data_IF_894953022993
#
_entry.id   IF_894953022993
#
_cell.length_a   1.000
_cell.length_b   1.000
_cell.length_c   1.000
_cell.angle_alpha   90.00
_cell.angle_beta   90.00
_cell.angle_gamma   90.00
#
_symmetry.space_group_name_H-M   'P 1'
#
loop_
_entity.id
_entity.type
_entity.pdbx_description
1 polymer ?
#
# COMPACT_ATOMS: atom_id res chain seq x y z
N UNK A 1 -7.78 -19.84 8.74
CA UNK A 1 -6.24 -18.97 7.96
C UNK A 1 -5.73 -18.43 8.56
N UNK A 2 -4.20 -19.47 8.33
CA UNK A 2 -2.98 -19.13 8.74
C UNK A 2 -2.36 -18.04 7.84
N UNK A 3 -2.03 -16.57 8.11
CA UNK A 3 -1.94 -15.63 7.56
C UNK A 3 -0.21 -16.03 7.50
N UNK A 4 0.46 -16.52 6.38
CA UNK A 4 1.41 -16.95 6.38
C UNK A 4 2.41 -15.08 5.99
N UNK A 5 2.69 -15.01 6.56
CA UNK A 5 3.99 -13.43 7.16
C UNK A 5 5.09 -13.60 6.06
N UNK A 6 5.29 -14.99 5.04
CA UNK A 6 6.57 -14.90 4.59
C UNK A 6 6.63 -13.53 3.43
N UNK A 7 4.88 -13.65 2.82
CA UNK A 7 4.88 -12.95 1.99
C UNK A 7 4.81 -11.35 2.08
N UNK A 8 5.48 -10.98 3.15
CA UNK A 8 5.36 -9.21 3.34
C UNK A 8 7.02 -8.82 3.30
N UNK A 9 7.68 -9.57 3.09
CA UNK A 9 9.07 -9.27 2.43
C UNK A 9 9.08 -8.80 1.30
N UNK A 10 10.03 -7.60 1.32
CA UNK A 10 10.66 -7.32 0.22
C UNK A 10 11.05 -8.24 -0.62
N UNK A 11 11.02 -8.32 -2.12
CA UNK A 11 11.96 -9.56 -2.65
C UNK A 11 13.22 -8.69 -2.84
N UNK A 12 14.84 -9.50 -2.28
CA UNK A 12 15.63 -9.02 -2.09
C UNK A 12 16.72 -8.90 -3.55
N UNK A 13 16.68 -7.01 -3.52
CA UNK A 13 17.79 -7.26 -5.11
C UNK A 13 19.24 -7.85 -5.30
N UNK A 14 19.70 -8.36 -3.97
CA UNK A 14 21.27 -8.77 -4.03
C UNK A 14 21.18 -10.26 -4.74
N UNK A 15 20.11 -10.99 -4.71
CA UNK A 15 19.92 -11.91 -5.64
C UNK A 15 20.24 -11.63 -6.92
N UNK A 16 19.91 -10.24 -7.63
CA UNK A 16 20.58 -10.17 -9.07
C UNK A 16 21.70 -9.64 -9.45
N UNK A 17 22.36 -8.56 -7.99
CA UNK A 17 23.54 -8.09 -8.07
C UNK A 17 24.50 -9.29 -8.42
N UNK A 18 24.54 -10.36 -7.65
CA UNK A 18 25.30 -11.65 -7.88
C UNK A 18 25.17 -12.94 -9.02
N UNK A 19 23.68 -12.79 -9.95
CA UNK A 19 23.36 -13.76 -10.95
C UNK A 19 24.30 -13.23 -11.98
N UNK A 20 25.59 -14.27 -12.37
CA UNK A 20 25.62 -14.12 -13.52
C UNK A 20 24.81 -13.56 -14.77
N UNK A 21 25.50 -13.50 -15.72
CA UNK A 21 24.54 -13.28 -17.36
C UNK A 21 23.50 -14.44 -17.81
N UNK A 22 24.45 -15.32 -17.73
CA UNK A 22 23.47 -17.05 -17.87
C UNK A 22 22.27 -17.15 -16.87
N UNK A 23 22.08 -16.48 -15.63
CA UNK A 23 21.10 -16.75 -14.26
C UNK A 23 20.29 -15.61 -14.11
N UNK A 24 20.52 -14.73 -15.73
CA UNK A 24 20.24 -13.58 -14.68
C UNK A 24 18.12 -13.70 -15.14
N UNK A 25 18.00 -14.69 -16.14
CA UNK A 25 16.70 -14.81 -16.19
C UNK A 25 16.26 -15.74 -15.31
N UNK A 26 16.43 -16.83 -14.70
CA UNK A 26 15.59 -17.26 -13.68
C UNK A 26 15.70 -16.56 -12.51
N UNK A 27 17.06 -15.20 -12.04
CA UNK A 27 16.95 -14.30 -10.68
C UNK A 27 15.21 -13.63 -11.17
N UNK A 28 15.11 -13.03 -12.82
CA UNK A 28 14.39 -12.34 -12.70
C UNK A 28 12.78 -12.65 -12.61
N UNK A 29 12.67 -13.89 -13.27
CA UNK A 29 11.35 -14.89 -13.08
C UNK A 29 11.39 -15.10 -12.06
N UNK A 30 12.14 -15.05 -10.85
CA UNK A 30 11.54 -15.68 -9.59
C UNK A 30 11.29 -14.43 -8.86
N UNK A 31 12.07 -13.24 -8.99
CA UNK A 31 11.76 -12.06 -8.43
C UNK A 31 10.17 -11.40 -8.89
N UNK A 32 10.01 -11.53 -10.05
CA UNK A 32 8.59 -11.07 -10.60
C UNK A 32 7.81 -11.88 -9.72
N UNK A 33 7.67 -13.16 -10.05
CA UNK A 33 6.63 -13.90 -8.96
C UNK A 33 6.73 -13.98 -7.84
N UNK A 34 7.72 -13.40 -6.94
CA UNK A 34 7.66 -12.97 -5.70
C UNK A 34 7.39 -11.48 -5.53
N UNK A 35 7.20 -10.87 -6.35
CA UNK A 35 6.92 -9.32 -6.23
C UNK A 35 5.47 -9.45 -6.29
N UNK A 36 4.53 -10.29 -7.24
CA UNK A 36 3.48 -10.58 -7.76
C UNK A 36 2.80 -11.17 -6.47
N UNK A 37 3.41 -12.03 -5.70
CA UNK A 37 2.80 -13.05 -4.47
C UNK A 37 2.51 -11.77 -3.25
N UNK A 38 3.78 -10.67 -2.99
CA UNK A 38 3.59 -9.87 -2.21
C UNK A 38 2.50 -8.94 -2.31
N UNK A 39 2.16 -8.06 -3.61
CA UNK A 39 1.40 -6.98 -3.49
C UNK A 39 0.07 -7.73 -3.95
N UNK A 40 -0.03 -9.22 -3.64
CA UNK A 40 -1.42 -9.83 -3.65
C UNK A 40 -2.18 -10.67 -2.66
N UNK A 41 -1.20 -10.25 -1.83
CA UNK A 41 -1.62 -10.93 -0.04
C UNK A 41 -1.40 -9.40 1.04
N UNK A 42 -0.46 -8.41 -0.10
CA UNK A 42 -0.91 -7.33 0.38
C UNK A 42 -2.23 -6.58 -0.38
N UNK A 43 -2.60 -6.68 -1.09
CA UNK A 43 -4.53 -6.38 -1.62
C UNK A 43 -5.37 -6.91 -0.80
N UNK A 44 -5.04 -8.40 -0.48
CA UNK A 44 -5.92 -8.68 0.00
C UNK A 44 -6.46 -8.60 1.51
N UNK A 45 -5.13 -7.91 2.40
CA UNK A 45 -5.06 -8.02 3.38
C UNK A 45 -5.74 -6.30 3.82
N UNK A 46 -5.46 -5.46 2.86
CA UNK A 46 -6.62 -3.96 2.68
C UNK A 46 -7.56 -4.52 2.34
N UNK A 47 -8.31 -5.17 1.73
CA UNK A 47 -9.48 -5.81 1.41
C UNK A 47 -10.29 -5.79 2.47
N UNK A 48 -9.91 -7.07 3.37
CA UNK A 48 -9.80 -7.36 4.92
C UNK A 48 -10.14 -6.54 5.52
N UNK A 49 -9.12 -5.53 5.95
CA UNK A 49 -9.03 -3.97 6.78
C UNK A 49 -10.36 -3.26 6.56
N UNK A 50 -10.58 -3.15 5.28
CA UNK A 50 -11.82 -2.13 4.71
C UNK A 50 -13.25 -2.91 5.54
N UNK A 51 -13.25 -4.46 5.02
CA UNK A 51 -14.50 -4.73 5.18
C UNK A 51 -14.72 -5.00 6.69
N UNK A 52 -13.80 -5.59 7.88
CA UNK A 52 -13.75 -5.34 9.01
C UNK A 52 -13.62 -4.35 9.71
N UNK A 53 -13.22 -2.88 9.37
CA UNK A 53 -13.29 -1.73 9.97
C UNK A 53 -14.89 -1.14 9.53
N UNK A 54 -15.78 -1.53 8.71
CA UNK A 54 -17.27 -1.20 8.13
C UNK A 54 -18.48 -2.09 9.23
N UNK A 55 -17.78 -3.17 9.11
CA UNK A 55 -18.75 -4.60 10.52
C UNK A 55 -18.45 -3.64 11.62
N UNK A 56 -17.28 -3.64 12.15
CA UNK A 56 -16.84 -3.08 13.46
C UNK A 56 -18.14 -1.82 13.74
N UNK A 57 -17.51 -1.06 12.61
CA UNK A 57 -18.25 0.61 13.13
C UNK A 57 -20.31 0.35 13.11
N UNK A 58 -20.49 -0.69 12.19
CA UNK A 58 -22.15 -1.08 12.16
C UNK A 58 -22.16 -1.91 12.93
N UNK A 59 -21.76 -2.92 14.07
CA UNK A 59 -22.17 -3.82 14.71
C UNK A 59 -22.04 -2.83 16.09
N UNK A 60 -21.09 -1.65 16.10
CA UNK A 60 -21.01 -1.09 17.87
C UNK A 60 -22.23 0.21 17.44
N UNK A 61 -22.32 0.82 16.19
CA UNK A 61 -23.42 1.45 16.10
C UNK A 61 -24.85 0.43 16.62
N UNK A 62 -25.29 -0.67 15.62
CA UNK A 62 -26.38 -1.10 16.33
C UNK A 62 -26.52 -1.91 18.03
N UNK A 63 -25.17 -1.93 18.20
CA UNK A 63 -25.01 -2.21 19.62
C UNK A 63 -25.35 -0.89 20.80
N UNK A 64 -25.11 -0.10 20.10
CA UNK A 64 -25.34 1.25 21.12
C UNK A 64 -26.81 1.67 21.56
N UNK A 65 -27.99 1.20 20.90
CA UNK A 65 -28.96 1.21 21.66
C UNK A 65 -29.90 0.71 22.43
N UNK A 66 -28.93 -1.07 22.03
CA UNK A 66 -29.54 -2.07 22.98
C UNK A 66 -28.57 -1.93 24.44
N UNK A 67 -27.82 -1.14 24.52
CA UNK A 67 -26.69 -0.48 25.61
C UNK A 67 -27.36 0.38 26.08
N UNK A 68 -27.94 1.16 25.58
CA UNK A 68 -28.61 2.55 26.41
C UNK A 68 -30.07 2.20 26.90
N UNK A 69 -30.97 0.75 26.39
CA UNK A 69 -32.01 0.84 27.30
C UNK A 69 -31.83 -0.40 28.21
N UNK A 70 -30.66 -1.03 28.02
CA UNK A 70 -30.48 -1.54 29.44
C UNK A 70 -30.17 -1.36 30.67
N UNK A 71 -30.23 -1.88 31.92
CA UNK A 71 -29.62 -1.33 33.20
C UNK A 71 -28.93 -2.13 33.77
N UNK A 72 -27.57 -1.43 33.57
CA UNK A 72 -26.47 -2.57 34.41
C UNK A 72 -25.23 -1.67 34.93
N UNK A 73 -24.81 -1.92 35.94
CA UNK A 73 -23.84 -1.16 37.23
C UNK A 73 -22.52 -1.12 36.05
N UNK A 74 -22.46 -1.26 34.99
CA UNK A 74 -20.86 -1.03 34.59
C UNK A 74 -21.22 -0.28 32.98
N UNK A 75 -22.41 0.32 32.72
CA UNK A 75 -22.77 1.15 31.60
C UNK A 75 -22.14 2.23 31.41
N UNK A 76 -21.66 2.69 31.65
CA UNK A 76 -20.83 4.47 31.68
C UNK A 76 -19.85 4.11 31.21
N UNK A 77 -18.97 2.77 31.31
CA UNK A 77 -17.51 2.06 31.14
C UNK A 77 -18.22 1.77 29.34
N UNK A 78 -18.55 0.48 29.31
CA UNK A 78 -19.49 -0.03 28.23
C UNK A 78 -19.53 1.25 27.24
N UNK A 79 -20.20 1.89 27.41
CA UNK A 79 -20.47 3.22 26.15
C UNK A 79 -19.41 4.04 26.27
N UNK A 80 -18.62 4.19 26.95
CA UNK A 80 -17.09 5.07 26.82
C UNK A 80 -16.65 3.97 25.83
N UNK A 81 -16.18 2.94 25.87
CA UNK A 81 -15.26 2.31 25.25
C UNK A 81 -15.57 2.07 23.94
N UNK A 82 -17.09 1.79 23.51
CA UNK A 82 -17.62 2.25 22.38
C UNK A 82 -17.71 3.32 21.68
N UNK A 83 -17.66 4.19 22.34
CA UNK A 83 -17.68 5.39 21.88
C UNK A 83 -15.79 5.48 21.16
N UNK A 84 -15.10 5.28 22.14
CA UNK A 84 -13.37 5.16 21.88
C UNK A 84 -13.31 4.50 20.55
N UNK A 85 -13.86 3.17 20.39
CA UNK A 85 -13.77 2.47 19.77
C UNK A 85 -14.03 3.17 18.53
N UNK A 86 -15.24 3.47 18.24
CA UNK A 86 -15.35 4.01 16.98
C UNK A 86 -14.75 5.17 16.34
N UNK A 87 -14.24 5.88 17.55
CA UNK A 87 -13.25 7.03 17.23
C UNK A 87 -11.95 6.49 16.52
N UNK A 88 -11.67 5.33 17.48
CA UNK A 88 -10.09 4.99 16.56
C UNK A 88 -10.38 4.75 15.37
N UNK A 89 -11.31 3.33 15.26
CA UNK A 89 -11.47 2.95 13.50
C UNK A 89 -11.78 4.10 12.77
N UNK A 90 -12.78 4.71 13.22
CA UNK A 90 -12.83 5.98 12.39
C UNK A 90 -11.50 6.94 11.92
N UNK A 91 -10.88 7.42 12.59
CA UNK A 91 -9.11 8.07 12.60
C UNK A 91 -8.47 6.84 11.96
N UNK A 92 -8.56 5.98 12.04
CA UNK A 92 -7.67 4.20 11.67
C UNK A 92 -8.36 4.60 10.24
N UNK A 93 -9.26 4.28 9.77
CA UNK A 93 -10.42 4.48 8.38
C UNK A 93 -9.66 6.11 7.79
N UNK A 94 -9.57 6.70 8.75
CA UNK A 94 -9.38 8.17 7.92
C UNK A 94 -7.94 8.64 7.38
N UNK A 95 -7.16 8.08 8.35
CA UNK A 95 -5.32 7.60 8.13
C UNK A 95 -5.10 7.13 7.35
N UNK A 96 -5.40 5.65 6.84
CA UNK A 96 -4.46 4.65 6.40
C UNK A 96 -5.67 4.46 4.72
N UNK A 97 -6.39 5.01 4.48
CA UNK A 97 -6.84 5.70 3.19
C UNK A 97 -7.00 4.52 2.66
N UNK A 98 -7.73 3.45 2.80
CA UNK A 98 -6.88 1.64 2.70
C UNK A 98 -7.89 1.63 0.69
N UNK A 99 -8.85 2.49 0.70
CA UNK A 99 -9.50 2.58 -0.79
C UNK A 99 -8.77 2.76 -1.73
N UNK A 100 -7.49 3.81 -1.52
CA UNK A 100 -7.00 4.67 -2.32
C UNK A 100 -5.58 3.63 -2.50
N UNK A 101 -5.04 2.94 -1.19
CA UNK A 101 -4.00 2.70 -1.21
C UNK A 101 -4.35 0.80 -2.13
N UNK A 102 -5.76 0.62 -1.75
CA UNK A 102 -5.95 -0.81 -2.35
C UNK A 102 -5.97 -0.48 -4.11
N UNK A 103 -6.52 -0.10 -4.79
CA UNK A 103 -6.84 0.82 -5.62
C UNK A 103 -5.01 1.01 -6.88
N UNK A 104 -4.38 1.56 -5.69
CA UNK A 104 -2.94 1.94 -6.43
C UNK A 104 -2.32 0.54 -6.06
N UNK A 105 -2.43 -0.34 -5.11
CA UNK A 105 -1.41 -1.32 -5.00
C UNK A 105 -1.87 -2.61 -6.41
N UNK A 106 -3.04 -2.47 -6.45
CA UNK A 106 -4.06 -3.39 -7.56
C UNK A 106 -3.29 -3.33 -8.89
N UNK A 107 -3.54 -1.95 -9.29
CA UNK A 107 -2.63 -1.24 -10.76
C UNK A 107 -1.20 -1.72 -10.71
N UNK A 108 -0.65 -1.23 -9.71
CA UNK A 108 0.92 -1.65 -9.82
C UNK A 108 1.25 -3.21 -10.11
N UNK A 109 -0.08 -4.12 -9.50
CA UNK A 109 0.02 -5.33 -9.51
C UNK A 109 -0.10 -5.82 -10.96
N UNK A 110 -1.29 -5.31 -11.50
CA UNK A 110 -1.85 -5.27 -12.77
C UNK A 110 -0.58 -4.78 -13.95
N UNK A 111 0.08 -3.59 -13.92
CA UNK A 111 0.84 -3.46 -14.21
C UNK A 111 2.41 -4.34 -14.77
N UNK A 112 2.72 -5.16 -13.17
CA UNK A 112 3.49 -5.71 -13.78
C UNK A 112 3.40 -7.16 -13.79
N UNK A 113 2.24 -7.31 -13.95
CA UNK A 113 1.42 -8.53 -14.61
C UNK A 113 1.82 -8.59 -16.12
N UNK A 114 1.63 -7.47 -16.85
CA UNK A 114 1.66 -7.11 -18.19
C UNK A 114 2.97 -6.65 -18.72
N UNK A 115 3.83 -6.33 -17.73
CA UNK A 115 5.22 -6.47 -18.21
C UNK A 115 6.13 -7.61 -18.38
N UNK A 116 5.27 -8.42 -17.53
CA UNK A 116 5.96 -9.89 -17.04
C UNK A 116 5.37 -10.63 -18.36
N UNK A 117 3.91 -10.60 -18.89
CA UNK A 117 3.77 -11.60 -19.82
C UNK A 117 3.84 -10.86 -21.22
N UNK A 118 4.39 -9.85 -21.16
CA UNK A 118 4.73 -9.03 -22.46
C UNK A 118 6.19 -10.04 -22.77
N UNK A 119 7.16 -9.53 -21.79
CA UNK A 119 8.41 -10.39 -22.08
C UNK A 119 8.55 -11.49 -22.10
N UNK A 120 7.29 -12.54 -21.16
CA UNK A 120 7.30 -13.94 -21.45
C UNK A 120 6.72 -13.90 -23.21
N UNK A 121 5.94 -13.74 -23.40
CA UNK A 121 5.46 -13.62 -24.95
C UNK A 121 6.60 -13.62 -25.77
N UNK A 122 7.18 -12.55 -25.74
CA UNK A 122 8.47 -12.03 -26.68
C UNK A 122 9.07 -13.33 -26.62
N UNK A 123 9.71 -13.95 -25.44
CA UNK A 123 10.72 -14.93 -25.26
C UNK A 123 10.02 -15.99 -26.27
N UNK A 124 8.93 -16.36 -25.82
CA UNK A 124 8.16 -17.53 -26.71
C UNK A 124 8.08 -17.21 -27.90
N UNK A 125 8.26 -16.37 -28.72
CA UNK A 125 8.57 -16.28 -30.19
C UNK A 125 9.95 -16.11 -30.69
N UNK A 126 10.78 -15.46 -29.57
CA UNK A 126 12.49 -15.93 -29.63
C UNK A 126 12.60 -17.75 -29.89
N UNK A 127 12.04 -18.52 -28.62
CA UNK A 127 12.28 -19.54 -28.79
C UNK A 127 12.11 -20.24 -30.32
N UNK A 128 11.05 -19.72 -30.58
CA UNK A 128 10.20 -20.47 -31.85
C UNK A 128 10.95 -20.29 -33.61
N UNK A 129 11.64 -19.00 -33.11
CA UNK A 129 13.00 -18.84 -34.27
C UNK A 129 13.96 -19.68 -34.56
N UNK A 130 14.14 -19.85 -35.73
CA UNK A 130 15.30 -20.60 -36.62
C UNK A 130 16.51 -20.39 -35.43
N UNK A 131 17.06 -20.98 -35.32
CA UNK A 131 18.47 -20.60 -34.37
C UNK A 131 19.05 -19.29 -34.54
N UNK A 132 20.26 -19.45 -33.42
CA UNK A 132 20.74 -18.29 -32.78
C UNK A 132 20.32 -16.28 -32.54
N UNK A 133 19.70 -16.79 -31.17
CA UNK A 133 19.32 -15.53 -30.63
C UNK A 133 20.55 -15.75 -29.74
N UNK A 134 21.69 -14.43 -29.88
CA UNK A 134 22.45 -13.84 -29.08
C UNK A 134 22.14 -13.90 -28.29
N UNK A 135 23.24 -14.20 -26.83
CA UNK A 135 22.69 -14.49 -25.57
C UNK A 135 22.79 -12.89 -24.67
N UNK A 136 23.03 -12.14 -25.59
CA UNK A 136 23.12 -10.82 -25.17
C UNK A 136 22.27 -10.14 -25.50
N UNK A 137 21.21 -10.45 -26.30
CA UNK A 137 19.90 -10.17 -27.03
C UNK A 137 19.07 -10.74 -25.82
N UNK A 138 18.92 -11.42 -25.37
CA UNK A 138 17.96 -12.29 -24.36
C UNK A 138 18.35 -11.78 -23.00
N UNK A 139 19.89 -11.64 -22.82
CA UNK A 139 20.08 -10.54 -21.36
C UNK A 139 19.36 -9.71 -21.40
N UNK A 140 19.41 -8.69 -22.90
CA UNK A 140 18.88 -7.15 -22.75
C UNK A 140 17.38 -7.43 -22.63
N UNK A 141 16.33 -8.26 -23.12
CA UNK A 141 15.38 -8.07 -23.04
C UNK A 141 15.04 -8.34 -21.51
N UNK A 142 15.71 -9.18 -20.51
CA UNK A 142 15.56 -9.65 -19.21
C UNK A 142 16.01 -8.13 -18.71
N UNK A 143 16.78 -7.76 -18.66
CA UNK A 143 16.65 -5.66 -18.22
C UNK A 143 15.84 -5.37 -18.59
N UNK A 144 15.34 -5.31 -19.28
CA UNK A 144 14.10 -4.23 -20.50
C UNK A 144 12.86 -4.68 -19.29
N UNK A 145 12.62 -6.10 -18.88
CA UNK A 145 12.04 -6.55 -18.06
C UNK A 145 11.86 -5.59 -16.66
N UNK A 146 13.24 -5.82 -16.38
CA UNK A 146 13.57 -5.50 -14.66
C UNK A 146 13.87 -4.03 -14.59
N UNK A 147 14.00 -3.18 -15.49
CA UNK A 147 13.75 -1.45 -15.50
C UNK A 147 12.36 -1.16 -15.65
N UNK A 148 11.44 -1.81 -16.20
CA UNK A 148 9.86 -1.79 -16.62
C UNK A 148 9.60 -1.89 -14.68
N UNK A 149 9.64 -3.02 -14.41
CA UNK A 149 9.37 -3.29 -13.16
C UNK A 149 9.66 -2.44 -11.78
N UNK A 150 10.82 -1.85 -12.29
CA UNK A 150 11.11 -0.99 -11.37
C UNK A 150 10.95 0.44 -11.45
N UNK A 151 10.66 0.99 -12.56
CA UNK A 151 9.84 2.08 -13.40
C UNK A 151 8.51 2.00 -12.53
N UNK A 152 7.64 1.01 -12.89
CA UNK A 152 6.38 0.68 -12.00
C UNK A 152 6.51 1.03 -10.47
N UNK A 153 7.71 0.49 -9.79
CA UNK A 153 7.36 0.57 -8.13
C UNK A 153 8.21 1.95 -7.98
N UNK A 154 8.76 2.68 -8.80
CA UNK A 154 8.86 4.37 -8.51
C UNK A 154 7.93 5.01 -8.50
N UNK A 155 7.12 4.90 -9.54
CA UNK A 155 6.00 5.53 -10.76
C UNK A 155 4.74 5.28 -9.04
N UNK A 156 4.51 3.92 -8.90
CA UNK A 156 4.06 3.89 -7.12
C UNK A 156 4.72 4.55 -5.67
N UNK A 157 5.57 4.75 -5.71
CA UNK A 157 6.33 5.47 -4.24
C UNK A 157 5.78 7.37 -4.45
N UNK A 158 6.02 7.74 -6.14
CA UNK A 158 5.57 9.27 -6.47
C UNK A 158 4.08 9.37 -6.59
N UNK A 159 3.29 8.36 -6.49
CA UNK A 159 2.13 8.13 -6.56
C UNK A 159 1.51 8.54 -5.17
N UNK A 160 2.39 7.75 -4.36
CA UNK A 160 1.71 7.76 -2.52
C UNK A 160 2.21 8.45 -2.22
N UNK A 161 3.55 9.37 -2.42
CA UNK A 161 4.09 10.34 -1.82
C UNK A 161 3.22 12.09 -2.13
N UNK A 162 3.04 11.41 -3.64
CA UNK A 162 2.09 13.14 -3.95
C UNK A 162 0.65 12.93 -3.64
N UNK A 163 -0.01 11.83 -2.96
CA UNK A 163 -1.53 11.49 -2.45
C UNK A 163 -1.23 11.85 -0.75
N UNK A 164 -0.11 12.12 -0.14
CA UNK A 164 0.11 12.71 0.99
C UNK A 164 -0.82 13.87 1.33
N UNK A 165 -0.96 14.31 1.87
CA UNK A 165 -1.95 15.71 2.60
C UNK A 165 -0.11 16.47 3.27
N UNK A 166 0.46 17.06 2.13
CA UNK A 166 1.17 17.40 2.84
C UNK A 166 0.57 18.83 3.99
N UNK A 167 1.62 19.11 4.98
CA UNK A 167 0.97 20.02 6.38
C UNK A 167 1.32 21.42 5.45
N UNK A 168 0.22 22.09 5.22
CA UNK A 168 0.15 23.49 4.78
C UNK A 168 0.49 24.18 5.62
N UNK A 169 1.67 24.86 5.15
CA UNK A 169 2.14 25.57 6.44
C UNK A 169 1.38 27.24 6.17
N UNK A 170 -0.05 27.25 6.54
CA UNK A 170 -0.81 28.22 6.38
C UNK A 170 -2.03 28.13 7.25
N UNK A 171 -2.12 27.23 7.98
CA UNK A 171 -3.22 27.88 9.39
C UNK A 171 -2.60 28.86 9.69
N UNK A 172 -3.48 30.41 9.37
CA UNK A 172 -3.07 31.61 10.11
C UNK A 172 -3.10 31.43 11.00
N UNK A 173 -2.69 31.51 11.90
CA UNK A 173 -3.00 31.47 13.37
C UNK A 173 -2.83 33.17 13.58
N UNK A 174 -3.79 33.91 13.65
CA UNK A 174 -3.58 35.28 13.35
C UNK A 174 -3.85 35.66 14.81
N UNK A 175 -2.59 35.67 15.03
CA UNK A 175 -2.30 36.24 16.31
C UNK A 175 -2.51 37.75 16.62
N UNK A 176 -3.36 38.25 16.93
CA UNK A 176 -3.81 39.42 16.88
C UNK A 176 -3.31 39.65 18.28
N UNK A 177 -1.96 40.52 18.29
CA UNK A 177 -1.13 41.38 19.51
C UNK A 177 -2.19 42.48 19.71
N UNK A 178 -2.43 42.21 20.92
CA UNK A 178 -3.18 43.62 21.62
C UNK A 178 -2.44 44.80 21.28
N UNK A 179 -2.87 45.79 20.76
CA UNK A 179 -1.85 47.01 20.75
C UNK A 179 -1.26 47.36 22.33
N UNK A 180 0.32 47.80 22.47
CA UNK A 180 0.62 47.87 24.00
C UNK A 180 -0.24 48.98 24.50
N UNK A 181 -0.76 48.45 25.67
CA UNK A 181 -1.31 49.64 26.74
C UNK A 181 -0.52 50.80 27.03
N UNK A 182 -0.73 52.15 26.19
CA UNK A 182 -0.19 53.18 26.54
C UNK A 182 -0.34 53.66 27.55
N UNK A 183 0.45 53.20 29.08
CA UNK A 183 0.10 54.25 30.34
C UNK A 183 0.47 55.09 30.46
N UNK A 184 -0.66 55.56 30.24
CA UNK A 184 -1.35 57.35 30.94
C UNK A 184 -0.23 57.57 32.35
N UNK A 185 1.01 58.17 32.41
CA UNK A 185 1.21 58.76 33.28
C UNK A 185 0.30 60.01 33.52
N UNK A 186 0.05 60.06 35.25
CA UNK A 186 -0.69 61.09 35.79
C UNK A 186 0.23 62.27 35.82
#
# INVERSE_FOLDING_TARGET
>A
MRVSWRGFRAPAVEEFLEAADGQLEIAAERYVQQMRHFYDVRARWHRRGYRTSGIIVIGVGALLPLLATASYPHKQLIVSLAGVTVSAVTALRSFYRFDQSWILLRNTEIAISEAYLNWKLTRSEEEQAPHDIDPAERAAATRGLIDAVMRIRRDEADSYFNELPTPQPGADVHISIPPPHTRRRA
#
